data_IF_686984790451
#
_entry.id   IF_686984790451
#
_cell.length_a   1.000
_cell.length_b   1.000
_cell.length_c   1.000
_cell.angle_alpha   90.00
_cell.angle_beta   90.00
_cell.angle_gamma   90.00
#
_symmetry.space_group_name_H-M   'P 1'
#
loop_
_entity.id
_entity.type
_entity.pdbx_description
1 polymer ?
#
# COMPACT_ATOMS: atom_id res chain seq x y z
N UNK A 1 -11.99 -5.05 -22.09
CA UNK A 1 -11.22 -5.76 -21.35
C UNK A 1 -10.93 -4.80 -20.12
N UNK A 2 -12.12 -4.62 -19.49
CA UNK A 2 -11.98 -4.27 -18.01
C UNK A 2 -11.08 -4.54 -16.92
N UNK A 3 -10.54 -3.67 -16.13
CA UNK A 3 -9.16 -3.73 -15.71
C UNK A 3 -9.11 -4.09 -14.35
N UNK A 4 -9.00 -5.46 -14.28
CA UNK A 4 -8.49 -6.52 -13.03
C UNK A 4 -7.61 -5.61 -12.22
N UNK A 5 -7.51 -5.18 -11.12
CA UNK A 5 -6.34 -4.44 -10.37
C UNK A 5 -5.23 -5.81 -10.88
N UNK A 6 -4.44 -4.93 -11.51
CA UNK A 6 -3.21 -5.77 -12.30
C UNK A 6 -2.20 -5.84 -10.83
N UNK A 7 -1.91 -7.44 -10.20
CA UNK A 7 -1.37 -7.88 -9.33
C UNK A 7 -0.22 -6.24 -8.56
N UNK A 8 -0.91 -5.82 -7.55
CA UNK A 8 0.50 -5.15 -7.11
C UNK A 8 1.18 -5.63 -5.99
N UNK A 9 2.46 -4.92 -5.82
CA UNK A 9 3.56 -5.28 -4.83
C UNK A 9 4.02 -4.27 -4.07
N UNK A 10 4.13 -4.10 -3.00
CA UNK A 10 5.62 -3.01 -2.09
C UNK A 10 6.14 -4.01 -1.25
N UNK A 11 7.52 -4.05 -1.93
CA UNK A 11 8.83 -4.31 -1.49
C UNK A 11 9.19 -3.01 -0.27
N UNK A 12 9.48 -3.57 0.94
CA UNK A 12 10.12 -2.66 2.18
C UNK A 12 11.26 -3.01 2.19
N UNK A 13 12.08 -1.95 2.24
CA UNK A 13 13.56 -2.12 2.73
C UNK A 13 14.32 -0.82 3.54
N UNK A 14 15.30 -1.11 4.26
CA UNK A 14 15.95 -0.16 5.03
C UNK A 14 17.16 0.82 3.85
N UNK A 15 17.17 2.38 3.74
CA UNK A 15 18.20 2.97 3.15
C UNK A 15 18.53 3.70 3.96
N UNK A 16 19.89 3.04 4.20
CA UNK A 16 20.67 4.21 5.45
C UNK A 16 20.00 4.11 6.69
N UNK A 17 19.62 5.15 6.93
CA UNK A 17 19.03 5.82 8.50
C UNK A 17 17.03 6.09 8.02
N UNK A 18 16.91 5.77 6.69
CA UNK A 18 15.52 5.69 6.65
C UNK A 18 14.48 4.22 5.98
N UNK A 19 13.75 3.76 6.22
CA UNK A 19 13.04 3.07 5.67
C UNK A 19 11.75 3.39 4.79
N UNK A 20 12.23 2.56 3.30
CA UNK A 20 11.47 2.75 2.01
C UNK A 20 10.39 1.69 1.57
N UNK A 21 9.10 2.09 1.03
CA UNK A 21 8.59 1.48 0.18
C UNK A 21 8.91 1.71 -1.36
N UNK A 22 9.15 0.39 -1.91
CA UNK A 22 9.09 0.35 -3.64
C UNK A 22 7.69 -0.41 -4.17
N UNK A 23 6.49 0.35 -4.19
CA UNK A 23 5.40 -0.32 -4.76
C UNK A 23 4.98 -0.07 -6.15
N UNK A 24 4.85 -1.27 -6.72
CA UNK A 24 4.85 -1.76 -7.91
C UNK A 24 3.37 -1.93 -8.49
N UNK A 25 3.02 -0.91 -9.13
CA UNK A 25 2.14 -0.79 -9.72
C UNK A 25 1.57 -1.74 -10.80
N UNK A 26 0.17 -2.79 -11.07
CA UNK A 26 -0.17 -3.12 -11.88
C UNK A 26 -0.13 -2.23 -13.34
N UNK A 27 0.13 -0.78 -13.15
CA UNK A 27 0.32 -0.05 -14.93
C UNK A 27 1.58 0.35 -14.99
N UNK A 28 2.65 -0.59 -14.09
CA UNK A 28 4.19 -0.44 -14.45
C UNK A 28 5.08 0.44 -13.71
N UNK A 29 4.38 1.29 -13.05
CA UNK A 29 5.10 2.31 -12.44
C UNK A 29 5.58 1.46 -11.14
N UNK A 30 6.73 2.59 -11.04
CA UNK A 30 7.40 2.23 -9.19
C UNK A 30 7.47 3.57 -8.43
N UNK A 31 6.49 4.01 -7.57
CA UNK A 31 6.27 4.50 -7.01
C UNK A 31 7.48 4.20 -5.76
N UNK A 32 8.11 5.21 -4.89
CA UNK A 32 9.05 4.95 -3.67
C UNK A 32 9.00 5.99 -2.81
N UNK A 33 8.05 5.55 -1.77
CA UNK A 33 7.66 5.80 -0.52
C UNK A 33 8.59 5.59 0.46
N UNK A 34 8.67 6.63 1.69
CA UNK A 34 9.61 7.00 3.10
C UNK A 34 8.83 6.85 4.02
N UNK A 35 8.96 6.46 4.89
CA UNK A 35 8.46 6.34 6.74
C UNK A 35 8.32 7.52 6.85
N UNK A 36 7.40 7.95 7.54
CA UNK A 36 7.59 9.32 8.26
C UNK A 36 7.45 9.37 9.35
N UNK A 37 8.19 10.04 10.37
CA UNK A 37 8.63 9.78 11.68
C UNK A 37 7.40 9.75 12.32
N UNK A 38 7.13 8.70 13.93
CA UNK A 38 5.11 8.78 13.53
C UNK A 38 5.27 7.80 14.84
N UNK A 39 4.29 7.13 15.24
CA UNK A 39 4.17 5.80 16.38
C UNK A 39 3.90 4.54 15.68
N UNK A 40 4.51 3.51 16.75
CA UNK A 40 4.28 2.06 16.13
C UNK A 40 3.64 1.37 15.88
N UNK A 41 2.20 2.11 16.43
CA UNK A 41 1.03 1.70 16.08
C UNK A 41 0.47 2.80 14.58
N UNK A 42 0.91 3.51 13.64
CA UNK A 42 0.64 4.10 12.74
C UNK A 42 1.86 4.69 11.77
N UNK A 43 1.83 3.45 11.11
CA UNK A 43 3.03 3.71 10.36
C UNK A 43 2.72 4.64 8.50
N UNK A 44 2.97 5.69 8.45
CA UNK A 44 2.92 6.16 7.52
C UNK A 44 4.19 6.61 6.71
N UNK A 45 4.12 5.95 5.49
CA UNK A 45 4.89 6.05 3.90
C UNK A 45 4.18 7.04 3.03
N UNK A 46 5.13 8.10 2.62
CA UNK A 46 5.02 9.39 1.93
C UNK A 46 5.96 8.92 0.50
N UNK A 47 4.88 9.78 -0.53
CA UNK A 47 5.89 9.99 -1.78
C UNK A 47 6.84 10.66 -1.82
N UNK A 48 8.02 9.78 -2.16
CA UNK A 48 9.99 10.69 -2.58
C UNK A 48 9.39 10.71 -3.68
N UNK A 49 9.31 9.90 -4.78
CA UNK A 49 9.43 9.75 -6.06
C UNK A 49 9.03 8.73 -7.06
N UNK A 50 8.74 8.22 -8.39
CA UNK A 50 8.28 7.25 -9.22
C UNK A 50 9.32 6.97 -10.31
N UNK A 51 9.29 5.83 -11.04
CA UNK A 51 9.81 5.30 -11.97
C UNK A 51 8.81 4.56 -12.63
N UNK A 52 9.62 5.11 -14.41
CA UNK A 52 8.34 4.76 -15.03
C UNK A 52 6.97 5.36 -15.11
N UNK A 53 6.72 6.68 -14.45
CA UNK A 53 5.43 7.51 -14.66
C UNK A 53 5.24 7.54 -16.13
N UNK A 54 4.32 7.38 -16.81
CA UNK A 54 4.10 7.60 -18.49
C UNK A 54 3.79 9.18 -18.56
N UNK A 55 2.90 10.13 -17.49
CA UNK A 55 3.32 11.30 -17.41
C UNK A 55 2.72 12.09 -16.32
N UNK A 56 2.24 13.10 -15.90
CA UNK A 56 2.46 13.52 -14.10
C UNK A 56 1.00 13.39 -13.70
N UNK A 57 -0.16 13.02 -14.93
CA UNK A 57 -1.56 12.28 -14.49
C UNK A 57 -1.95 11.64 -14.41
N UNK A 58 -0.88 10.46 -14.72
CA UNK A 58 -0.43 8.59 -14.64
C UNK A 58 -1.05 8.80 -13.09
N UNK A 59 -1.95 7.23 -13.08
CA UNK A 59 -2.22 6.89 -11.51
C UNK A 59 -0.86 6.33 -10.54
N UNK A 60 -0.56 6.79 -9.79
CA UNK A 60 0.51 6.95 -8.58
C UNK A 60 0.03 6.56 -7.49
N UNK A 61 0.84 5.19 -6.46
CA UNK A 61 0.71 5.47 -5.11
C UNK A 61 1.37 6.49 -4.60
N UNK A 62 0.91 7.64 -3.59
CA UNK A 62 1.35 8.62 -3.08
C UNK A 62 1.50 8.25 -1.46
N UNK A 63 0.48 8.00 -1.08
CA UNK A 63 0.42 7.66 0.28
C UNK A 63 0.50 6.07 0.79
N UNK A 64 1.30 5.47 1.90
CA UNK A 64 0.80 4.06 2.35
C UNK A 64 0.80 3.92 3.54
N UNK A 65 -0.62 3.69 4.10
CA UNK A 65 -0.50 3.71 5.63
C UNK A 65 -0.84 2.51 6.34
N UNK A 66 -0.37 2.33 7.80
CA UNK A 66 -0.84 1.03 8.15
C UNK A 66 -1.02 1.64 9.68
N UNK A 67 -2.31 1.27 9.73
CA UNK A 67 -3.10 1.22 11.23
C UNK A 67 -3.26 -0.15 11.74
N UNK A 68 -2.14 -0.35 13.12
CA UNK A 68 -1.87 -1.45 13.93
C UNK A 68 -3.21 -1.16 15.47
N UNK A 69 -4.06 -2.22 15.19
CA UNK A 69 -5.19 -2.11 15.93
C UNK A 69 -4.96 -3.15 17.50
N UNK A 70 -5.47 -2.41 18.58
CA UNK A 70 -5.12 -3.53 19.74
C UNK A 70 -5.75 -4.43 19.62
N UNK A 71 -6.46 -4.76 18.78
CA UNK A 71 -7.15 -6.82 18.72
C UNK A 71 -6.43 -7.21 17.87
N UNK A 72 -5.40 -6.69 17.60
CA UNK A 72 -4.24 -7.75 16.35
C UNK A 72 -4.79 -7.03 14.83
N UNK A 73 -5.84 -6.74 14.65
CA UNK A 73 -6.10 -6.56 13.40
C UNK A 73 -5.45 -5.40 12.52
N UNK A 74 -5.79 -4.89 11.27
CA UNK A 74 -4.47 -4.17 10.32
C UNK A 74 -5.23 -3.28 9.42
N UNK A 75 -5.45 -2.10 9.44
CA UNK A 75 -6.01 -1.40 8.47
C UNK A 75 -4.22 -1.17 7.39
N UNK A 76 -4.61 -1.28 5.69
CA UNK A 76 -3.57 -1.12 4.92
C UNK A 76 -4.45 0.37 4.37
N UNK A 77 -4.02 1.59 4.74
CA UNK A 77 -4.58 2.43 3.64
C UNK A 77 -3.92 2.64 2.33
N UNK A 78 -4.68 3.11 1.35
CA UNK A 78 -3.57 3.32 -0.11
C UNK A 78 -4.46 4.38 -0.50
N UNK A 79 -3.39 5.78 -0.82
CA UNK A 79 -3.70 6.63 -1.52
C UNK A 79 -3.47 6.72 -2.89
N UNK A 80 -4.13 6.79 -4.02
CA UNK A 80 -3.43 7.34 -5.06
C UNK A 80 -4.08 8.76 -5.48
N UNK A 81 -2.34 9.00 -6.34
CA UNK A 81 -3.11 9.96 -7.18
C UNK A 81 -3.52 9.95 -8.63
N UNK A 82 -4.08 10.60 -9.36
CA UNK A 82 -4.81 10.44 -10.64
C UNK A 82 -5.16 12.57 -11.09
N UNK A 83 -4.29 12.25 -11.98
CA UNK A 83 -4.84 13.80 -12.77
C UNK A 83 -4.34 15.22 -11.61
N UNK A 84 -3.70 14.85 -10.74
CA UNK A 84 -3.97 15.71 -9.43
C UNK A 84 -5.37 15.31 -8.36
N UNK A 85 -5.75 14.74 -8.27
CA UNK A 85 -6.88 14.30 -7.40
C UNK A 85 -6.75 12.66 -6.69
N UNK A 86 -6.55 12.75 -5.18
CA UNK A 86 -5.89 11.71 -4.35
C UNK A 86 -6.75 10.93 -3.95
N UNK A 87 -7.05 10.05 -4.11
CA UNK A 87 -8.55 8.96 -3.71
C UNK A 87 -8.17 7.68 -2.64
N UNK A 88 -8.55 7.80 -2.12
CA UNK A 88 -7.78 6.31 -0.93
C UNK A 88 -8.83 5.07 -0.77
N UNK A 89 -8.20 3.95 -0.72
CA UNK A 89 -9.03 2.99 -0.33
C UNK A 89 -8.39 2.16 1.13
N UNK A 90 -9.13 1.84 1.62
CA UNK A 90 -8.80 0.98 3.07
C UNK A 90 -8.99 -0.42 2.87
N UNK A 91 -8.30 -1.13 3.03
CA UNK A 91 -7.86 -2.98 3.68
C UNK A 91 -7.94 -2.93 4.90
N UNK A 92 -9.10 -3.62 5.57
CA UNK A 92 -9.34 -3.95 7.12
C UNK A 92 -8.60 -5.28 6.88
N UNK A 93 -7.40 -5.59 7.56
CA UNK A 93 -7.19 -7.36 7.69
C UNK A 93 -6.87 -7.63 9.26
N UNK A 94 -7.90 -9.06 8.89
CA UNK A 94 -7.61 -10.16 10.32
C UNK A 94 -7.00 -11.18 10.53
N UNK A 95 -6.24 -11.54 11.17
CA UNK A 95 -5.88 -12.79 11.48
C UNK A 95 -6.79 -14.00 11.11
N UNK A 96 -6.33 -14.79 10.32
CA UNK A 96 -7.29 -15.43 10.20
C UNK A 96 -6.61 -16.70 11.27
N UNK A 97 -7.37 -17.39 11.97
CA UNK A 97 -6.77 -18.47 12.73
C UNK A 97 -7.21 -20.17 11.78
N UNK A 98 -6.04 -20.59 11.10
CA UNK A 98 -6.25 -21.92 10.53
C UNK A 98 -6.88 -23.07 11.01
N UNK A 99 -7.44 -23.15 12.57
CA UNK A 99 -8.12 -23.39 13.37
C UNK A 99 -9.87 -23.02 12.80
N UNK A 100 -10.05 -22.33 12.50
CA UNK A 100 -11.56 -21.92 12.49
C UNK A 100 -12.09 -22.51 11.58
N UNK A 101 -13.19 -23.36 11.29
CA UNK A 101 -13.54 -23.62 10.14
C UNK A 101 -14.64 -22.94 9.32
N UNK A 102 -14.51 -21.80 9.54
CA UNK A 102 -15.03 -20.62 8.36
C UNK A 102 -14.10 -20.29 7.49
N UNK A 103 -13.04 -21.06 7.34
CA UNK A 103 -11.95 -20.88 6.66
C UNK A 103 -12.14 -21.68 5.02
N UNK A 104 -13.68 -22.38 4.61
CA UNK A 104 -13.84 -22.88 3.61
C UNK A 104 -13.51 -22.17 2.64
N UNK A 105 -12.85 -22.81 1.80
CA UNK A 105 -12.60 -22.80 -0.23
C UNK A 105 -13.56 -22.84 -0.74
N UNK A 106 -14.78 -22.12 -0.87
CA UNK A 106 -16.07 -22.42 -1.95
C UNK A 106 -15.04 -22.82 -3.20
N UNK A 107 -15.55 -24.09 -3.25
CA UNK A 107 -14.52 -24.66 -4.79
C UNK A 107 -16.08 -23.75 -5.77
#
# INVERSE_FOLDING_TARGET
>A
QEGTAGETMSVFHRDGNRIMATHYCGQGNQPRLVLEPGSDDDLVFDYLDATNLADADASHLVRLRFVIHDDGSLDRIETYRHAGTDESSRLHLRRVDERDPASGHGS
#
